data_IF_845230706088
#
_entry.id   IF_845230706088
#
_cell.length_a   1.000
_cell.length_b   1.000
_cell.length_c   1.000
_cell.angle_alpha   90.00
_cell.angle_beta   90.00
_cell.angle_gamma   90.00
#
_symmetry.space_group_name_H-M   'P 1'
#
loop_
_entity.id
_entity.type
_entity.pdbx_description
1 polymer ?
#
# COMPACT_ATOMS: atom_id res chain seq x y z
N UNK A 1 45.46 36.32 22.38
CA UNK A 1 46.13 35.80 23.06
C UNK A 1 46.31 33.91 22.33
N UNK A 2 46.82 33.82 21.41
CA UNK A 2 48.10 33.16 20.90
C UNK A 2 47.93 31.88 22.27
N UNK A 3 48.27 31.00 21.16
CA UNK A 3 48.85 29.46 21.89
C UNK A 3 48.64 28.35 22.25
N UNK A 4 48.12 26.97 21.68
CA UNK A 4 49.17 26.17 20.97
C UNK A 4 48.85 24.42 21.09
N UNK A 5 48.97 24.33 19.81
CA UNK A 5 48.86 22.94 19.32
C UNK A 5 50.14 21.85 19.99
N UNK A 6 49.78 20.84 20.73
CA UNK A 6 50.56 19.64 20.83
C UNK A 6 50.83 18.84 20.16
N UNK A 7 51.93 18.81 19.15
CA UNK A 7 52.60 17.23 18.26
C UNK A 7 53.43 16.81 19.75
N UNK A 8 53.63 15.68 19.83
CA UNK A 8 54.66 14.58 19.93
C UNK A 8 54.83 13.69 20.31
N UNK A 9 55.56 12.50 20.10
CA UNK A 9 56.54 12.24 19.18
C UNK A 9 56.36 10.84 18.20
N UNK A 10 57.20 11.46 17.13
CA UNK A 10 58.38 10.75 16.96
C UNK A 10 58.23 8.92 16.98
N UNK A 11 58.20 8.27 15.50
CA UNK A 11 59.19 7.30 15.76
C UNK A 11 59.20 6.39 13.79
N UNK A 12 60.41 6.54 14.06
CA UNK A 12 61.13 6.50 12.33
C UNK A 12 61.28 5.14 12.40
N UNK A 13 60.94 4.19 11.73
CA UNK A 13 61.85 2.77 11.20
C UNK A 13 61.90 3.15 9.51
N UNK A 14 63.07 2.98 8.88
CA UNK A 14 63.43 3.32 7.36
C UNK A 14 63.79 1.82 7.21
N UNK A 15 62.88 1.16 6.74
CA UNK A 15 63.61 -0.14 6.11
C UNK A 15 62.97 -0.22 4.62
N UNK A 16 64.12 -0.03 3.56
CA UNK A 16 63.71 -0.46 2.04
C UNK A 16 63.70 -1.59 1.12
N UNK A 17 62.83 -1.68 0.48
CA UNK A 17 62.92 -3.16 -0.32
C UNK A 17 62.17 -2.62 -1.71
N UNK A 18 63.31 -2.62 -2.59
CA UNK A 18 63.49 -2.77 -4.01
C UNK A 18 61.88 -3.29 -4.96
N UNK A 19 62.04 -2.44 -5.42
CA UNK A 19 61.19 -2.06 -6.45
C UNK A 19 61.04 -3.28 -7.63
N UNK A 20 60.03 -4.20 -7.85
CA UNK A 20 59.87 -5.65 -8.78
C UNK A 20 59.04 -5.02 -9.92
N UNK A 21 59.57 -4.44 -10.88
CA UNK A 21 58.61 -3.97 -12.27
C UNK A 21 58.37 -5.27 -12.54
N UNK A 22 57.00 -6.60 -12.05
CA UNK A 22 56.43 -7.34 -12.81
C UNK A 22 55.51 -6.66 -14.19
N UNK A 23 55.92 -6.91 -15.60
CA UNK A 23 55.27 -6.64 -17.00
C UNK A 23 54.26 -7.45 -16.35
N UNK A 24 52.89 -7.42 -16.60
CA UNK A 24 51.25 -8.20 -16.79
C UNK A 24 51.52 -8.26 -18.40
N UNK A 25 51.40 -9.50 -18.80
CA UNK A 25 50.64 -9.33 -20.61
C UNK A 25 49.66 -8.76 -20.49
N UNK A 26 48.69 -7.88 -21.25
CA UNK A 26 47.70 -7.47 -21.00
C UNK A 26 47.03 -8.59 -21.88
N UNK A 27 46.00 -9.10 -21.89
CA UNK A 27 45.41 -10.41 -22.63
C UNK A 27 44.14 -8.94 -23.38
N UNK A 28 44.50 -8.97 -25.13
CA UNK A 28 43.46 -8.07 -25.34
C UNK A 28 41.80 -8.57 -25.07
N UNK A 29 41.33 -7.71 -24.28
CA UNK A 29 39.91 -7.96 -23.85
C UNK A 29 38.69 -7.49 -24.94
N UNK A 30 37.97 -8.58 -25.60
CA UNK A 30 37.31 -8.13 -26.75
C UNK A 30 36.27 -7.48 -26.35
N UNK A 31 35.37 -6.89 -27.01
CA UNK A 31 34.39 -5.80 -26.25
C UNK A 31 32.91 -6.71 -26.41
N UNK A 32 33.09 -7.00 -24.89
CA UNK A 32 31.96 -7.45 -25.05
C UNK A 32 30.51 -6.48 -25.06
N UNK A 33 29.76 -7.13 -25.93
CA UNK A 33 28.24 -5.92 -26.07
C UNK A 33 27.50 -5.98 -25.35
N UNK A 34 27.85 -4.72 -24.47
CA UNK A 34 26.61 -4.68 -23.18
C UNK A 34 25.12 -4.66 -24.05
N UNK A 35 24.37 -5.23 -23.95
CA UNK A 35 22.72 -5.44 -23.98
C UNK A 35 22.47 -4.50 -23.18
N UNK A 36 22.25 -3.26 -23.66
CA UNK A 36 21.13 -2.21 -22.59
C UNK A 36 20.07 -3.06 -22.46
N UNK A 37 19.67 -3.10 -21.21
CA UNK A 37 18.30 -3.82 -20.89
C UNK A 37 17.09 -2.47 -21.40
N UNK A 38 16.37 -3.02 -22.40
CA UNK A 38 15.18 -2.62 -23.01
C UNK A 38 14.53 -2.32 -21.70
N UNK A 39 14.27 -0.94 -21.28
CA UNK A 39 13.25 -0.77 -19.81
C UNK A 39 11.76 -0.81 -20.84
N UNK A 40 11.38 -1.86 -20.29
CA UNK A 40 10.16 -1.83 -20.97
C UNK A 40 8.91 -0.86 -20.00
N UNK A 41 8.75 0.15 -20.73
CA UNK A 41 7.27 1.07 -20.09
C UNK A 41 6.35 0.55 -19.86
N UNK A 42 5.89 -0.53 -18.89
CA UNK A 42 4.77 -1.11 -18.18
C UNK A 42 3.41 0.08 -18.84
N UNK A 43 2.70 -0.31 -19.91
CA UNK A 43 1.77 0.92 -19.99
C UNK A 43 0.26 0.53 -18.75
N UNK A 44 1.08 1.51 -17.98
CA UNK A 44 -0.54 1.47 -17.29
C UNK A 44 -1.52 1.65 -17.34
N UNK A 45 -2.51 0.30 -17.44
CA UNK A 45 -4.15 0.94 -17.71
C UNK A 45 -4.83 1.06 -16.76
N UNK A 46 -5.52 2.71 -16.90
CA UNK A 46 -6.42 2.98 -16.32
C UNK A 46 -7.64 2.09 -15.47
N UNK A 47 -7.83 2.53 -14.10
CA UNK A 47 -9.10 1.94 -13.33
C UNK A 47 -10.69 2.81 -13.89
N UNK A 48 -11.42 1.83 -14.21
CA UNK A 48 -12.74 2.77 -14.95
C UNK A 48 -14.13 1.95 -14.20
N UNK A 49 -14.95 3.01 -13.60
CA UNK A 49 -15.93 2.69 -12.69
C UNK A 49 -16.57 1.62 -13.33
N UNK A 50 -16.98 1.17 -14.96
CA UNK A 50 -17.45 -0.21 -15.10
C UNK A 50 -16.73 -1.08 -15.02
N UNK A 51 -15.01 -1.29 -14.75
CA UNK A 51 -14.37 -2.74 -14.44
C UNK A 51 -14.58 -2.75 -13.53
N UNK A 52 -14.76 -1.65 -12.30
CA UNK A 52 -15.02 -2.11 -10.71
C UNK A 52 -16.47 -2.36 -10.57
N UNK A 53 -17.41 -2.38 -11.14
CA UNK A 53 -18.64 -2.85 -11.03
C UNK A 53 -18.73 -4.28 -11.33
N UNK A 54 -17.89 -4.06 -12.33
CA UNK A 54 -17.84 -5.97 -12.41
C UNK A 54 -17.10 -6.63 -11.78
N UNK A 55 -16.28 -6.08 -11.23
CA UNK A 55 -15.30 -6.91 -10.64
C UNK A 55 -15.00 -6.60 -8.54
N UNK A 56 -15.51 -7.03 -8.25
CA UNK A 56 -15.82 -6.83 -6.48
C UNK A 56 -15.19 -6.67 -5.83
N UNK A 57 -13.93 -7.58 -5.38
CA UNK A 57 -12.46 -7.31 -5.06
C UNK A 57 -11.93 -6.00 -5.80
N UNK A 58 -11.96 -5.95 -6.83
CA UNK A 58 -10.84 -4.81 -7.08
C UNK A 58 -11.67 -3.21 -6.91
N UNK A 59 -12.98 -3.34 -6.86
CA UNK A 59 -13.88 -2.22 -6.28
C UNK A 59 -13.71 -1.69 -4.81
N UNK A 60 -13.82 -3.12 -4.15
CA UNK A 60 -13.45 -3.08 -2.62
C UNK A 60 -11.82 -2.53 -2.29
N UNK A 61 -11.41 -3.06 -3.01
CA UNK A 61 -9.74 -2.73 -3.02
C UNK A 61 -9.80 -1.29 -3.04
N UNK A 62 -10.39 -0.87 -4.27
CA UNK A 62 -10.10 1.11 -4.63
C UNK A 62 -11.00 1.22 -3.67
N UNK A 63 -11.89 1.46 -3.10
CA UNK A 63 -12.77 2.35 -1.90
C UNK A 63 -11.16 2.01 -0.84
N UNK A 64 -11.05 0.78 -0.06
CA UNK A 64 -10.14 0.91 1.03
C UNK A 64 -8.81 1.61 0.36
N UNK A 65 -7.94 1.33 -0.85
CA UNK A 65 -7.01 1.96 -1.00
C UNK A 65 -7.34 3.56 -0.82
N UNK A 66 -8.24 3.99 -1.53
CA UNK A 66 -8.79 5.12 -1.51
C UNK A 66 -8.78 6.05 0.25
N UNK A 67 -9.63 5.00 0.89
CA UNK A 67 -9.94 5.38 2.58
C UNK A 67 -8.46 5.55 3.30
N UNK A 68 -7.38 4.85 3.09
CA UNK A 68 -6.34 4.87 3.95
C UNK A 68 -5.45 5.57 3.54
N UNK A 69 -5.72 6.09 1.87
CA UNK A 69 -4.40 7.27 1.82
C UNK A 69 -5.14 8.69 1.65
N UNK A 70 -6.28 8.61 1.54
CA UNK A 70 -7.11 10.63 1.46
C UNK A 70 -7.87 10.64 2.12
N UNK A 71 -8.82 9.59 3.50
CA UNK A 71 -9.20 10.17 4.31
C UNK A 71 -9.03 10.85 5.88
N UNK A 72 -9.36 11.70 5.91
CA UNK A 72 -8.73 12.55 7.56
C UNK A 72 -9.90 11.71 8.29
N UNK A 73 -9.55 10.49 8.82
CA UNK A 73 -9.86 9.66 9.60
C UNK A 73 -9.24 8.87 10.15
N UNK A 74 -8.32 9.32 11.41
CA UNK A 74 -7.34 8.55 11.52
C UNK A 74 -7.45 6.77 12.13
N UNK A 75 -8.77 6.54 12.18
CA UNK A 75 -8.77 5.14 12.26
C UNK A 75 -9.02 4.29 11.37
N UNK A 76 -8.91 4.76 10.09
CA UNK A 76 -8.90 4.03 8.91
C UNK A 76 -7.42 3.35 8.79
N UNK A 77 -6.43 4.55 8.92
CA UNK A 77 -4.87 3.92 9.61
C UNK A 77 -4.91 2.61 10.12
N UNK A 78 -5.74 2.31 10.91
CA UNK A 78 -5.60 0.68 11.18
C UNK A 78 -5.98 -0.65 9.85
N UNK A 79 -6.04 -0.43 9.34
CA UNK A 79 -6.70 -1.01 7.96
C UNK A 79 -5.21 -0.82 7.37
N UNK A 80 -4.23 -0.09 7.48
CA UNK A 80 -3.26 0.64 6.64
C UNK A 80 -2.37 -0.19 6.07
N UNK A 81 -2.20 -1.38 6.98
CA UNK A 81 -1.31 -2.68 6.88
C UNK A 81 -1.44 -3.43 5.94
N UNK A 82 -0.81 -3.40 4.58
CA UNK A 82 -1.69 -4.16 3.49
C UNK A 82 -1.15 -5.46 3.46
N UNK A 83 0.33 -5.81 4.28
CA UNK A 83 0.53 -6.98 4.14
C UNK A 83 0.34 -8.28 5.16
N UNK A 84 -0.86 -7.44 6.05
CA UNK A 84 -1.60 -8.48 6.95
C UNK A 84 -3.13 -8.63 6.05
N UNK A 85 -3.27 -7.64 5.61
CA UNK A 85 -4.37 -7.74 4.06
C UNK A 85 -5.70 -7.36 5.05
N UNK A 86 -6.95 -7.57 4.55
CA UNK A 86 -8.17 -6.99 4.64
C UNK A 86 -9.09 -8.29 4.45
N UNK A 87 -9.90 -8.88 5.30
CA UNK A 87 -11.23 -9.69 5.68
C UNK A 87 -12.48 -8.48 5.62
N UNK A 88 -13.31 -8.65 4.64
CA UNK A 88 -14.60 -7.73 4.78
C UNK A 88 -15.78 -8.72 4.48
N UNK A 89 -16.77 -8.29 5.72
CA UNK A 89 -18.03 -8.73 5.39
C UNK A 89 -18.65 -7.97 4.95
N UNK A 90 -20.06 -8.69 3.95
CA UNK A 90 -20.78 -7.51 2.98
C UNK A 90 -22.01 -7.74 3.33
N UNK A 91 -22.97 -6.74 4.08
CA UNK A 91 -24.52 -7.00 4.39
C UNK A 91 -25.24 -6.28 3.13
N UNK A 92 -26.04 -6.33 2.72
CA UNK A 92 -27.01 -6.01 1.76
C UNK A 92 -28.25 -5.21 2.73
N UNK A 93 -28.28 -4.13 2.29
CA UNK A 93 -29.53 -3.47 3.31
C UNK A 93 -30.30 -2.07 1.89
N UNK A 94 -31.30 -2.84 1.46
CA UNK A 94 -32.53 -2.48 0.64
C UNK A 94 -31.05 -1.43 -0.11
N UNK A 95 -31.64 -0.41 -0.35
CA UNK A 95 -30.79 0.25 -1.59
C UNK A 95 -29.30 0.55 -1.32
N UNK A 96 -28.93 0.38 -0.41
CA UNK A 96 -26.74 0.20 -0.24
C UNK A 96 -26.06 -1.25 0.66
N UNK A 97 -25.37 -1.37 0.00
CA UNK A 97 -24.51 -2.58 0.91
C UNK A 97 -23.62 -1.99 1.66
N UNK A 98 -23.37 -2.84 2.78
CA UNK A 98 -22.11 -2.03 3.91
C UNK A 98 -21.12 -3.20 3.88
N UNK A 99 -19.83 -2.59 4.00
CA UNK A 99 -18.54 -3.74 3.93
C UNK A 99 -18.49 -2.89 5.00
N UNK A 100 -17.89 -4.41 5.71
CA UNK A 100 -16.92 -4.16 7.28
C UNK A 100 -15.90 -4.51 7.09
N UNK A 101 -14.35 -3.66 7.02
CA UNK A 101 -13.44 -4.04 6.64
C UNK A 101 -12.52 -4.15 8.03
N UNK A 102 -12.28 -5.62 8.07
CA UNK A 102 -10.92 -5.69 9.38
C UNK A 102 -9.73 -6.00 8.85
N UNK A 103 -8.94 -5.38 9.65
CA UNK A 103 -7.19 -5.00 9.23
C UNK A 103 -6.32 -5.75 9.43
N UNK A 104 -6.83 -7.89 9.02
CA UNK A 104 -6.19 -8.86 9.24
C UNK A 104 -6.99 -9.78 8.11
N UNK A 105 -6.57 -10.32 6.92
CA UNK A 105 -7.36 -11.03 6.00
C UNK A 105 -7.29 -12.13 6.85
N UNK A 106 -6.83 -13.00 8.16
CA UNK A 106 -6.69 -13.85 9.16
C UNK A 106 -7.63 -13.58 10.09
N UNK A 107 -8.12 -12.75 10.49
CA UNK A 107 -8.92 -12.61 11.89
C UNK A 107 -9.96 -13.31 12.02
N UNK A 108 -9.72 -14.07 13.25
CA UNK A 108 -10.90 -14.86 13.67
C UNK A 108 -12.13 -14.04 14.77
N UNK A 109 -13.00 -14.98 14.43
CA UNK A 109 -14.26 -14.62 15.23
C UNK A 109 -14.16 -13.66 16.59
N UNK A 110 -13.93 -14.55 17.04
CA UNK A 110 -12.93 -14.25 18.74
C UNK A 110 -12.09 -12.99 18.61
N UNK A 111 -11.68 -12.12 17.91
CA UNK A 111 -11.04 -11.09 17.75
C UNK A 111 -11.69 -10.17 17.32
N UNK A 112 -12.59 -10.10 16.64
CA UNK A 112 -14.08 -9.41 16.11
C UNK A 112 -14.94 -8.60 17.43
N UNK A 113 -13.83 -8.59 18.10
CA UNK A 113 -14.71 -7.38 19.41
C UNK A 113 -15.23 -6.40 19.33
N UNK A 114 -14.26 -5.26 18.36
CA UNK A 114 -14.85 -4.34 18.19
C UNK A 114 -15.36 -3.89 17.04
N UNK A 115 -16.41 -2.69 16.50
CA UNK A 115 -16.64 -2.56 15.26
C UNK A 115 -15.48 -1.95 14.14
N UNK A 116 -15.34 -2.53 13.12
CA UNK A 116 -14.24 -2.45 12.28
C UNK A 116 -14.59 -1.04 11.43
N UNK A 117 -13.53 -0.52 10.77
CA UNK A 117 -14.01 0.52 9.87
C UNK A 117 -14.82 0.05 8.83
N UNK A 118 -15.58 0.46 7.83
CA UNK A 118 -16.97 0.06 6.88
C UNK A 118 -17.14 1.34 6.34
N UNK A 119 -17.96 0.98 5.19
CA UNK A 119 -18.08 1.44 4.11
C UNK A 119 -19.67 1.15 3.69
N UNK A 120 -20.57 2.31 3.50
CA UNK A 120 -21.89 2.30 2.54
C UNK A 120 -21.34 2.35 1.05
N UNK A 121 -22.15 1.65 0.15
CA UNK A 121 -21.88 2.06 -0.89
C UNK A 121 -23.61 1.89 -1.63
N UNK A 122 -24.29 3.07 -2.12
CA UNK A 122 -25.24 3.34 -2.81
C UNK A 122 -25.60 2.12 -4.38
N UNK A 123 -26.63 2.22 -4.36
CA UNK A 123 -26.81 1.68 -5.99
C UNK A 123 -26.46 2.97 -7.02
N UNK A 124 -26.53 3.86 -6.10
CA UNK A 124 -26.53 5.15 -7.13
C UNK A 124 -24.86 5.73 -7.19
N UNK A 125 -24.05 4.60 -6.71
CA UNK A 125 -22.43 4.37 -6.31
C UNK A 125 -22.24 5.81 -5.66
N UNK A 126 -23.17 5.96 -4.32
CA UNK A 126 -21.78 7.02 -3.39
C UNK A 126 -21.57 5.77 -2.32
N UNK A 127 -20.44 6.71 -1.52
CA UNK A 127 -19.80 6.07 -0.88
C UNK A 127 -19.93 6.83 0.48
N UNK A 128 -19.93 5.95 1.59
CA UNK A 128 -19.68 6.83 3.00
C UNK A 128 -19.13 5.91 3.59
N UNK A 129 -17.91 6.51 3.59
CA UNK A 129 -17.44 5.89 5.36
C UNK A 129 -17.97 6.00 6.71
N UNK A 130 -17.08 5.26 7.40
CA UNK A 130 -18.31 4.82 8.97
C UNK A 130 -16.81 4.92 9.77
N UNK A 131 -16.70 5.09 10.92
CA UNK A 131 -15.37 4.96 11.76
C UNK A 131 -15.84 4.86 13.35
N UNK A 132 -16.07 4.39 13.83
CA UNK A 132 -16.33 4.22 15.61
C UNK A 132 -14.88 4.27 16.73
N UNK A 133 -15.45 6.53 16.87
CA UNK A 133 -13.92 6.31 18.20
C UNK A 133 -14.41 6.21 19.51
N UNK A 134 -13.95 4.78 20.05
CA UNK A 134 -14.28 4.11 21.20
C UNK A 134 -13.69 5.11 22.14
N UNK A 135 -13.36 6.20 22.11
CA UNK A 135 -12.85 7.32 23.41
C UNK A 135 -13.62 8.31 23.21
N UNK A 136 -14.48 8.44 22.49
CA UNK A 136 -15.12 9.75 21.86
C UNK A 136 -17.02 9.58 22.53
N UNK A 137 -17.30 9.56 23.46
CA UNK A 137 -18.61 9.32 23.67
C UNK A 137 -19.14 10.20 22.46
N UNK A 138 -20.39 9.55 21.86
CA UNK A 138 -21.06 9.30 20.76
C UNK A 138 -21.57 10.43 19.31
N UNK A 139 -19.45 9.93 18.61
CA UNK A 139 -19.81 10.01 16.92
C UNK A 139 -19.43 9.52 16.31
N UNK A 140 -19.78 8.54 15.40
CA UNK A 140 -19.14 8.31 14.12
C UNK A 140 -18.40 9.00 13.34
N UNK A 141 -16.81 8.91 12.74
CA UNK A 141 -16.84 9.74 11.88
C UNK A 141 -17.33 9.48 10.24
N UNK A 142 -17.89 10.07 10.04
CA UNK A 142 -17.87 9.72 8.25
C UNK A 142 -17.48 10.55 7.63
N UNK A 143 -17.22 10.38 6.00
CA UNK A 143 -16.94 11.17 5.23
C UNK A 143 -17.83 10.33 3.83
N UNK A 144 -18.18 11.59 3.16
CA UNK A 144 -18.84 10.65 2.00
C UNK A 144 -17.77 11.47 0.51
N UNK A 145 -17.82 10.40 -0.53
CA UNK A 145 -17.35 10.55 -2.18
C UNK A 145 -18.35 10.00 -2.89
N UNK A 146 -17.80 9.74 -4.11
CA UNK A 146 -18.50 9.01 -5.25
C UNK A 146 -17.18 8.13 -6.34
N UNK A 147 -17.81 6.87 -6.30
CA UNK A 147 -17.38 5.54 -7.06
C UNK A 147 -16.18 6.35 -8.12
N UNK A 148 -17.04 7.62 -8.67
CA UNK A 148 -15.98 8.25 -9.89
C UNK A 148 -14.84 9.11 -9.16
N UNK A 149 -14.81 9.86 -7.93
CA UNK A 149 -14.17 10.57 -7.33
C UNK A 149 -13.12 9.50 -7.06
N UNK A 150 -13.44 8.24 -6.66
CA UNK A 150 -12.66 7.35 -6.20
C UNK A 150 -11.92 6.86 -7.33
N UNK A 151 -12.03 6.72 -8.23
CA UNK A 151 -11.59 6.17 -9.94
C UNK A 151 -10.79 7.38 -10.16
N UNK A 152 -10.73 8.68 -10.34
CA UNK A 152 -10.41 9.71 -10.68
C UNK A 152 -8.88 9.84 -9.79
N UNK A 153 -9.41 9.84 -8.82
CA UNK A 153 -8.07 10.28 -7.49
C UNK A 153 -7.34 9.47 -7.81
N UNK A 154 -7.41 8.02 -7.95
CA UNK A 154 -6.41 6.69 -8.08
C UNK A 154 -5.39 6.28 -9.58
N UNK A 155 -6.77 6.47 -10.62
CA UNK A 155 -6.09 7.72 -11.34
C UNK A 155 -4.52 8.26 -11.83
N UNK A 156 -5.21 9.28 -11.08
CA UNK A 156 -4.18 10.86 -11.27
C UNK A 156 -2.48 10.53 -10.37
N UNK A 157 -2.89 9.45 -9.31
CA UNK A 157 -2.05 8.80 -8.78
C UNK A 157 -1.23 7.79 -9.26
N UNK A 158 -1.65 7.16 -10.38
CA UNK A 158 -0.92 6.02 -11.09
C UNK A 158 -1.07 4.50 -10.35
N UNK A 159 -2.07 4.72 -9.39
CA UNK A 159 -2.66 3.62 -7.93
C UNK A 159 -2.98 2.41 -9.09
N UNK A 160 -3.31 2.30 -10.33
CA UNK A 160 -4.27 1.37 -10.91
C UNK A 160 -3.34 -0.13 -10.49
N UNK A 161 -2.23 -0.10 -10.98
CA UNK A 161 -1.90 -2.16 -11.06
C UNK A 161 -1.13 -2.22 -9.32
N UNK A 162 -0.98 -1.28 -8.32
CA UNK A 162 -1.23 -1.60 -6.95
C UNK A 162 -2.29 -2.04 -6.34
N UNK A 163 -3.64 -1.32 -6.96
CA UNK A 163 -4.73 -1.63 -6.37
C UNK A 163 -5.36 -3.00 -7.12
N UNK A 164 -4.96 -3.38 -8.15
CA UNK A 164 -5.33 -4.52 -8.55
C UNK A 164 -4.46 -5.53 -8.07
N UNK A 165 -2.93 -5.71 -7.56
CA UNK A 165 -2.35 -6.43 -6.85
C UNK A 165 -2.98 -6.68 -5.38
N UNK A 166 -3.43 -5.34 -4.80
CA UNK A 166 -4.38 -5.23 -3.16
C UNK A 166 -5.32 -6.53 -3.65
N UNK A 167 -5.68 -7.37 -4.98
CA UNK A 167 -6.77 -8.20 -4.62
C UNK A 167 -6.63 -9.47 -3.97
N UNK A 168 -5.00 -9.49 -4.28
CA UNK A 168 -3.96 -10.96 -3.38
C UNK A 168 -4.34 -10.89 -1.74
N UNK A 169 -4.61 -10.03 -0.87
CA UNK A 169 -4.96 -10.00 0.61
C UNK A 169 -5.85 -9.41 0.65
N UNK A 170 -7.40 -9.41 -0.32
CA UNK A 170 -8.77 -9.47 0.19
C UNK A 170 -9.38 -10.59 0.45
N UNK A 171 -9.97 -10.83 1.83
CA UNK A 171 -10.62 -12.62 1.92
C UNK A 171 -12.10 -11.14 1.95
N UNK A 172 -13.41 -12.16 1.05
CA UNK A 172 -14.60 -11.47 1.13
C UNK A 172 -15.23 -13.12 1.91
N UNK A 173 -16.29 -12.13 2.97
CA UNK A 173 -17.26 -13.27 3.58
C UNK A 173 -18.62 -12.16 3.34
N UNK A 174 -19.42 -13.16 2.80
CA UNK A 174 -21.12 -13.06 2.52
C UNK A 174 -21.81 -13.68 3.18
N UNK A 175 -22.75 -13.04 4.01
CA UNK A 175 -23.33 -13.96 5.23
C UNK A 175 -24.44 -15.15 4.01
N UNK A 176 -23.82 -16.13 4.43
CA UNK A 176 -25.34 -17.12 3.40
C UNK A 176 -26.27 -16.40 3.79
N UNK A 177 -27.18 -16.19 3.45
CA UNK A 177 -28.48 -16.19 3.22
C UNK A 177 -28.90 -17.16 4.28
N UNK A 178 -29.55 -16.68 5.66
CA UNK A 178 -30.35 -18.02 6.29
C UNK A 178 -31.17 -18.34 5.31
N UNK A 179 -31.48 -19.58 4.76
CA UNK A 179 -32.92 -20.21 3.90
C UNK A 179 -34.04 -20.01 5.02
N UNK A 180 -34.75 -19.25 4.28
CA UNK A 180 -36.34 -19.29 4.52
C UNK A 180 -36.64 -20.48 3.72
#
# INVERSE_FOLDING_TARGET
>A
MKKSLKFSGLGLVILTISMMLTIRPVTPTNPQSKTVPTTHKEVMMPLTSAELKRKPSLLICSIIYYAINHLRIQRWQEVADVKRGWQVDIYPHGATTQYLVWPDKKIKAAAKTLEPNWFELTTTDHIKFHSYTVHSFQKAMTATTTLDQVVSQLNSERAANRVRHLQNQLILNTPRQAGN
#
